data_IF_260922179497
#
_entry.id   IF_260922179497
#
_cell.length_a   1.000
_cell.length_b   1.000
_cell.length_c   1.000
_cell.angle_alpha   90.00
_cell.angle_beta   90.00
_cell.angle_gamma   90.00
#
_symmetry.space_group_name_H-M   'P 1'
#
loop_
_entity.id
_entity.type
_entity.pdbx_description
1 polymer ?
#
# COMPACT_ATOMS: atom_id res chain seq x y z
N UNK A 1 -11.20 -17.09 -77.51
CA UNK A 1 -11.90 -17.78 -77.18
C UNK A 1 -10.97 -18.95 -75.84
N UNK A 2 -9.54 -19.31 -76.50
CA UNK A 2 -8.60 -20.66 -75.68
C UNK A 2 -8.27 -19.80 -74.71
N UNK A 3 -8.13 -18.65 -74.35
CA UNK A 3 -7.64 -18.41 -72.66
C UNK A 3 -8.80 -17.72 -71.75
N UNK A 4 -10.31 -17.70 -72.27
CA UNK A 4 -10.92 -18.00 -71.08
C UNK A 4 -11.65 -19.05 -70.94
N UNK A 5 -11.40 -20.31 -71.73
CA UNK A 5 -12.01 -21.69 -71.58
C UNK A 5 -11.03 -22.29 -71.07
N UNK A 6 -9.41 -22.06 -70.87
CA UNK A 6 -8.23 -21.91 -69.50
C UNK A 6 -8.39 -21.43 -68.56
N UNK A 7 -8.96 -20.13 -68.75
CA UNK A 7 -9.18 -19.88 -67.11
C UNK A 7 -10.42 -20.15 -66.56
N UNK A 8 -11.47 -20.41 -67.04
CA UNK A 8 -12.79 -21.21 -66.31
C UNK A 8 -12.29 -22.56 -65.87
N UNK A 9 -11.53 -23.23 -66.57
CA UNK A 9 -11.03 -24.28 -66.22
C UNK A 9 -10.38 -24.60 -64.39
N UNK A 10 -8.95 -23.62 -65.10
CA UNK A 10 -8.23 -23.33 -63.55
C UNK A 10 -9.29 -23.37 -62.41
N UNK A 11 -10.44 -22.06 -62.68
CA UNK A 11 -11.36 -22.00 -61.08
C UNK A 11 -12.15 -22.95 -60.96
N UNK A 12 -12.67 -23.63 -61.85
CA UNK A 12 -12.87 -25.05 -61.08
C UNK A 12 -12.04 -26.50 -60.36
N UNK A 13 -10.90 -26.34 -60.83
CA UNK A 13 -9.91 -26.77 -59.85
C UNK A 13 -9.48 -26.82 -58.29
N UNK A 14 -9.92 -25.11 -57.95
CA UNK A 14 -9.56 -24.60 -56.98
C UNK A 14 -10.51 -25.04 -55.81
N UNK A 15 -11.65 -25.53 -55.49
CA UNK A 15 -12.66 -25.65 -55.08
C UNK A 15 -12.53 -26.62 -54.08
N UNK A 16 -11.29 -27.53 -53.89
CA UNK A 16 -11.16 -28.90 -52.90
C UNK A 16 -10.00 -28.32 -51.64
N UNK A 17 -10.03 -27.06 -51.51
CA UNK A 17 -8.86 -26.59 -50.23
C UNK A 17 -10.01 -26.47 -48.89
N UNK A 18 -10.10 -27.71 -48.60
CA UNK A 18 -10.81 -27.88 -47.06
C UNK A 18 -9.84 -28.05 -46.08
N UNK A 19 -9.37 -26.97 -45.56
CA UNK A 19 -8.67 -27.42 -43.99
C UNK A 19 -8.94 -27.79 -42.94
N UNK A 20 -9.18 -29.18 -42.95
CA UNK A 20 -9.12 -29.93 -41.62
C UNK A 20 -8.31 -30.51 -40.81
N UNK A 21 -8.56 -30.06 -39.72
CA UNK A 21 -7.20 -30.43 -38.39
C UNK A 21 -7.87 -31.90 -38.12
N UNK A 22 -6.74 -32.61 -37.87
CA UNK A 22 -6.44 -33.81 -37.08
C UNK A 22 -6.29 -34.49 -35.91
N UNK A 23 -6.70 -34.89 -34.92
CA UNK A 23 -6.07 -34.90 -33.50
C UNK A 23 -6.19 -36.72 -33.77
N UNK A 24 -4.99 -37.16 -33.18
CA UNK A 24 -4.33 -38.27 -32.42
C UNK A 24 -3.69 -38.38 -31.36
N UNK A 25 -3.85 -39.62 -31.03
CA UNK A 25 -3.53 -39.97 -29.56
C UNK A 25 -2.38 -41.21 -29.96
N UNK A 26 -0.60 -40.44 -29.65
CA UNK A 26 0.05 -41.82 -30.11
C UNK A 26 -0.11 -42.93 -28.73
N UNK A 27 1.13 -43.68 -29.01
CA UNK A 27 1.40 -45.20 -28.36
C UNK A 27 1.78 -44.57 -27.20
N UNK A 28 1.87 -43.56 -26.26
CA UNK A 28 2.39 -42.62 -25.16
C UNK A 28 1.55 -42.04 -24.39
N UNK A 29 -0.08 -41.79 -25.21
CA UNK A 29 -1.05 -41.28 -24.79
C UNK A 29 -0.37 -39.78 -24.76
N UNK A 30 0.28 -38.87 -25.95
CA UNK A 30 0.51 -37.32 -26.58
C UNK A 30 -0.77 -37.31 -27.53
N UNK A 31 -1.28 -36.47 -27.21
CA UNK A 31 -2.17 -36.08 -28.29
C UNK A 31 -1.25 -34.98 -29.26
N UNK A 32 -1.51 -35.11 -30.57
CA UNK A 32 -0.94 -34.54 -31.65
C UNK A 32 -1.79 -33.73 -32.55
N UNK A 33 -1.71 -32.60 -33.22
CA UNK A 33 -2.59 -31.94 -34.40
C UNK A 33 -2.08 -31.98 -35.08
N UNK A 34 -2.38 -32.02 -36.37
CA UNK A 34 -2.06 -32.39 -37.43
C UNK A 34 -2.66 -31.77 -39.25
N UNK A 35 -2.11 -31.08 -39.91
CA UNK A 35 -3.00 -30.83 -41.23
C UNK A 35 -2.94 -32.34 -42.26
N UNK A 36 -2.50 -33.36 -42.09
CA UNK A 36 -2.45 -34.74 -42.55
C UNK A 36 -2.81 -35.87 -41.78
N UNK A 37 -3.97 -36.35 -42.39
CA UNK A 37 -4.46 -37.50 -41.31
C UNK A 37 -3.48 -38.63 -41.50
N UNK A 38 -3.02 -39.61 -40.74
CA UNK A 38 -2.06 -40.72 -40.80
C UNK A 38 -2.76 -41.95 -41.47
N UNK A 39 -1.82 -42.81 -42.54
CA UNK A 39 -2.54 -43.28 -43.54
C UNK A 39 -3.21 -44.50 -43.14
N UNK A 40 -3.74 -44.77 -41.82
CA UNK A 40 -3.61 -46.22 -41.10
C UNK A 40 -5.50 -46.19 -40.29
N UNK A 41 -5.89 -45.33 -40.01
CA UNK A 41 -6.51 -44.71 -39.32
C UNK A 41 -7.82 -44.36 -39.71
N UNK A 42 -8.81 -45.29 -39.41
CA UNK A 42 -10.53 -44.43 -39.66
C UNK A 42 -10.63 -42.76 -39.16
N UNK A 43 -11.29 -42.41 -39.70
CA UNK A 43 -11.24 -41.01 -38.38
C UNK A 43 -12.52 -40.48 -38.05
N UNK A 44 -12.71 -40.17 -37.20
CA UNK A 44 -14.60 -39.43 -37.05
C UNK A 44 -14.34 -37.78 -36.99
N UNK A 45 -15.52 -37.40 -37.61
CA UNK A 45 -15.48 -35.82 -37.61
C UNK A 45 -16.29 -35.58 -36.21
N UNK A 46 -15.29 -35.08 -35.64
CA UNK A 46 -15.82 -34.31 -33.81
C UNK A 46 -15.96 -33.41 -34.52
N UNK A 47 -17.55 -32.71 -34.04
CA UNK A 47 -18.17 -31.37 -33.86
C UNK A 47 -17.94 -30.58 -33.09
N UNK A 48 -16.99 -29.81 -32.85
CA UNK A 48 -16.48 -29.30 -31.39
C UNK A 48 -17.29 -27.90 -30.96
N UNK A 49 -18.31 -28.19 -30.09
CA UNK A 49 -19.09 -27.03 -29.98
C UNK A 49 -18.35 -25.73 -29.55
N UNK A 50 -18.56 -24.54 -30.27
CA UNK A 50 -18.11 -23.41 -29.67
C UNK A 50 -18.27 -23.40 -28.16
N UNK A 51 -16.74 -22.71 -27.49
CA UNK A 51 -17.22 -22.09 -26.27
C UNK A 51 -18.18 -21.14 -25.83
N UNK A 52 -19.00 -21.23 -24.85
CA UNK A 52 -20.10 -20.89 -24.32
C UNK A 52 -19.47 -19.65 -23.74
N UNK A 53 -19.12 -18.00 -24.50
CA UNK A 53 -18.90 -17.39 -23.82
C UNK A 53 -19.50 -16.86 -22.83
N UNK A 54 -19.04 -17.21 -21.54
CA UNK A 54 -20.42 -16.74 -20.10
C UNK A 54 -19.66 -15.09 -20.53
N UNK A 55 -20.53 -14.34 -20.85
CA UNK A 55 -19.65 -12.76 -20.87
C UNK A 55 -19.64 -12.11 -19.37
N UNK A 56 -18.55 -12.00 -19.32
CA UNK A 56 -18.06 -10.89 -17.93
C UNK A 56 -19.36 -10.05 -17.16
N UNK A 57 -19.49 -10.76 -16.02
CA UNK A 57 -20.82 -9.50 -15.82
C UNK A 57 -20.37 -8.34 -15.25
N UNK A 58 -21.65 -7.69 -15.62
CA UNK A 58 -21.09 -5.75 -15.77
C UNK A 58 -20.79 -5.43 -14.42
N UNK A 59 -20.01 -4.73 -14.16
CA UNK A 59 -19.20 -4.07 -13.20
C UNK A 59 -20.53 -3.68 -12.21
N UNK A 60 -20.40 -4.11 -10.94
CA UNK A 60 -21.40 -4.00 -9.95
C UNK A 60 -21.11 -2.58 -9.17
N UNK A 61 -21.49 -1.13 -10.07
CA UNK A 61 -21.49 0.00 -9.85
C UNK A 61 -21.59 0.49 -8.46
N UNK A 62 -22.96 -0.53 -7.80
CA UNK A 62 -23.25 0.08 -6.34
C UNK A 62 -22.31 -0.72 -5.07
N UNK A 63 -21.81 -1.81 -5.40
CA UNK A 63 -20.49 -2.43 -4.61
C UNK A 63 -18.96 -1.33 -4.88
N UNK A 64 -18.88 -0.58 -6.17
CA UNK A 64 -17.78 0.12 -5.77
C UNK A 64 -17.89 1.47 -5.60
N UNK A 65 -19.05 2.21 -5.60
CA UNK A 65 -19.67 3.15 -5.00
C UNK A 65 -19.80 3.35 -3.12
N UNK A 66 -20.09 1.83 -2.81
CA UNK A 66 -20.05 1.64 -1.04
C UNK A 66 -18.26 1.42 -0.63
N UNK A 67 -17.55 0.64 -1.44
CA UNK A 67 -16.26 0.43 -1.18
C UNK A 67 -15.68 2.47 -1.30
N UNK A 68 -15.67 2.97 -2.15
CA UNK A 68 -15.19 4.31 -2.17
C UNK A 68 -15.89 5.30 -0.96
N UNK A 69 -16.91 5.35 -0.69
CA UNK A 69 -17.60 6.03 -0.27
C UNK A 69 -16.63 5.58 1.51
N UNK A 70 -16.66 4.10 2.07
CA UNK A 70 -15.84 3.36 2.43
C UNK A 70 -14.41 4.46 3.46
N UNK A 71 -13.61 4.07 2.39
CA UNK A 71 -12.71 4.47 1.73
C UNK A 71 -12.33 5.92 1.87
N UNK A 72 -13.27 7.05 1.67
CA UNK A 72 -13.36 8.44 2.33
C UNK A 72 -13.66 8.61 3.54
N UNK A 73 -14.32 7.89 4.16
CA UNK A 73 -14.23 7.63 5.76
C UNK A 73 -13.46 7.36 6.53
N UNK A 74 -12.95 6.12 5.97
CA UNK A 74 -11.52 6.29 6.87
C UNK A 74 -10.09 6.77 6.50
N UNK A 75 -9.84 7.55 5.09
CA UNK A 75 -8.68 8.74 4.90
C UNK A 75 -9.06 9.96 5.76
N UNK A 76 -10.70 9.60 5.89
CA UNK A 76 -10.83 11.50 6.87
C UNK A 76 -10.85 11.34 8.65
N UNK A 77 -11.11 10.25 8.83
CA UNK A 77 -10.71 9.60 10.37
C UNK A 77 -9.12 9.27 10.39
N UNK A 78 -8.44 8.82 9.61
CA UNK A 78 -6.81 9.13 10.12
C UNK A 78 -6.53 10.24 9.60
N UNK A 79 -7.23 11.32 8.74
CA UNK A 79 -6.66 12.97 8.94
C UNK A 79 -6.92 13.17 9.82
N UNK A 80 -8.30 13.16 10.65
CA UNK A 80 -8.81 13.70 11.85
C UNK A 80 -7.59 13.35 13.33
N UNK A 81 -7.25 12.42 13.45
CA UNK A 81 -6.11 11.38 14.07
C UNK A 81 -4.96 11.74 14.10
N UNK A 82 -4.32 12.23 12.86
CA UNK A 82 -2.96 12.85 12.36
C UNK A 82 -3.18 14.34 12.96
N UNK A 83 -4.19 14.98 12.58
CA UNK A 83 -4.20 16.46 13.53
C UNK A 83 -4.43 16.71 14.65
N UNK A 84 -5.07 15.87 15.37
CA UNK A 84 -5.05 15.63 16.61
C UNK A 84 -4.24 15.24 17.40
N UNK A 85 -3.56 14.26 17.13
CA UNK A 85 -1.99 14.18 17.44
C UNK A 85 -0.88 14.93 17.31
N UNK A 86 -1.01 15.22 15.89
CA UNK A 86 -0.15 16.23 15.76
C UNK A 86 0.09 17.51 17.06
N UNK A 87 -1.61 17.92 16.95
CA UNK A 87 -2.01 19.20 18.03
C UNK A 87 -1.75 18.61 19.55
N UNK A 88 -1.45 17.44 19.91
CA UNK A 88 -1.11 17.13 21.49
C UNK A 88 0.31 17.26 21.34
N UNK A 89 1.08 16.48 20.23
CA UNK A 89 2.46 16.77 20.19
C UNK A 89 2.86 18.42 20.41
N UNK A 90 2.05 19.43 19.82
CA UNK A 90 2.82 20.57 20.22
C UNK A 90 2.16 21.41 21.38
N UNK A 91 1.21 21.16 22.26
CA UNK A 91 0.83 20.96 23.18
C UNK A 91 1.71 20.72 24.22
N UNK A 92 2.32 19.21 23.95
CA UNK A 92 3.02 18.63 25.08
C UNK A 92 4.63 19.31 24.68
N UNK A 93 4.50 20.10 23.87
CA UNK A 93 6.12 20.55 23.61
C UNK A 93 6.13 21.90 24.30
N UNK A 94 5.18 22.54 24.50
CA UNK A 94 4.56 24.36 24.93
C UNK A 94 4.51 23.85 26.24
N UNK A 95 3.99 22.72 26.60
CA UNK A 95 4.29 22.50 28.55
C UNK A 95 5.69 22.20 28.85
N UNK A 96 5.94 21.18 27.85
CA UNK A 96 7.72 21.37 28.43
C UNK A 96 8.45 22.56 28.48
N UNK A 97 8.31 23.10 27.36
CA UNK A 97 8.72 24.09 27.49
C UNK A 97 8.82 25.35 28.15
N UNK A 98 7.57 25.56 29.07
CA UNK A 98 6.93 25.86 29.97
C UNK A 98 7.74 25.58 31.21
N UNK A 99 7.40 24.36 31.33
CA UNK A 99 8.21 23.70 32.93
C UNK A 99 9.72 23.80 32.81
N UNK A 100 10.82 23.87 31.93
CA UNK A 100 11.98 24.19 31.72
C UNK A 100 12.51 25.45 32.00
N UNK A 101 11.47 26.83 31.71
CA UNK A 101 11.70 27.86 31.66
C UNK A 101 11.33 28.29 33.50
N UNK A 102 10.01 27.54 33.78
CA UNK A 102 9.76 27.98 35.34
C UNK A 102 11.17 27.20 36.32
N UNK A 103 11.25 26.02 36.17
CA UNK A 103 12.85 25.20 36.55
C UNK A 103 13.72 26.16 36.48
N UNK A 104 14.56 27.03 35.52
CA UNK A 104 14.98 28.16 35.44
C UNK A 104 14.77 29.00 35.89
N UNK A 105 13.88 29.49 36.34
CA UNK A 105 13.44 30.50 37.34
C UNK A 105 13.85 30.63 38.69
N UNK A 106 13.01 29.00 39.02
CA UNK A 106 13.04 28.59 40.27
C UNK A 106 14.84 28.55 40.82
N UNK A 107 15.50 27.79 40.25
CA UNK A 107 16.84 27.99 40.38
C UNK A 107 17.61 28.69 40.52
N UNK A 108 17.09 30.09 39.68
CA UNK A 108 17.94 31.43 39.98
C UNK A 108 17.46 32.24 41.23
N UNK A 109 16.01 31.97 41.71
CA UNK A 109 15.35 31.97 43.09
C UNK A 109 15.88 32.09 44.31
N UNK A 110 16.70 30.52 44.11
CA UNK A 110 17.09 29.65 45.15
C UNK A 110 18.62 30.05 45.33
N UNK A 111 19.13 30.35 44.09
CA UNK A 111 21.10 30.87 44.11
C UNK A 111 20.87 32.28 44.66
N UNK A 112 19.66 33.10 44.50
CA UNK A 112 19.39 34.44 45.38
C UNK A 112 19.52 34.44 46.98
N UNK A 113 18.54 33.46 47.27
CA UNK A 113 18.45 33.00 48.56
C UNK A 113 19.81 32.55 48.96
N UNK A 114 20.69 31.91 48.39
CA UNK A 114 21.66 31.73 48.86
C UNK A 114 22.45 32.40 49.30
N UNK A 115 22.27 33.40 48.00
CA UNK A 115 23.72 34.45 48.76
C UNK A 115 23.19 35.57 49.78
N UNK A 116 22.15 35.55 50.11
CA UNK A 116 21.53 36.36 51.32
C UNK A 116 21.41 36.00 52.57
N UNK A 117 22.03 34.36 52.43
CA UNK A 117 21.90 33.51 53.78
C UNK A 117 23.29 34.19 54.64
N UNK A 118 23.36 34.27 55.96
CA UNK A 118 23.88 35.10 56.79
C UNK A 118 24.71 33.91 57.09
N UNK A 119 24.34 33.26 58.15
CA UNK A 119 24.66 31.81 58.69
C UNK A 119 24.63 30.47 57.76
N UNK A 120 26.25 29.81 58.53
CA UNK A 120 26.41 28.57 57.77
C UNK A 120 25.55 28.04 57.91
N UNK A 121 24.68 27.63 58.54
CA UNK A 121 23.66 26.49 58.45
C UNK A 121 22.84 26.94 57.13
N UNK A 122 22.21 28.45 57.29
CA UNK A 122 21.32 28.93 56.17
C UNK A 122 22.15 28.74 55.24
N UNK A 123 23.44 29.07 54.71
CA UNK A 123 23.85 28.64 53.65
C UNK A 123 24.40 27.03 53.17
N UNK A 124 23.95 25.78 53.99
CA UNK A 124 24.11 24.79 53.83
C UNK A 124 22.31 24.40 53.44
N UNK A 125 22.03 24.98 54.06
CA UNK A 125 20.43 24.54 53.75
C UNK A 125 20.25 25.13 52.66
N UNK A 126 20.43 26.39 52.00
CA UNK A 126 20.32 26.60 50.29
C UNK A 126 20.80 26.27 49.44
N UNK A 127 21.99 25.14 49.63
CA UNK A 127 23.23 24.80 48.81
C UNK A 127 22.14 23.33 48.47
N UNK A 128 21.64 22.84 49.52
CA UNK A 128 21.08 21.32 49.25
C UNK A 128 20.34 21.93 48.30
N UNK A 129 19.08 22.90 48.46
CA UNK A 129 18.01 23.56 47.84
C UNK A 129 18.44 23.91 46.62
N UNK A 130 19.91 24.52 45.92
CA UNK A 130 20.01 24.63 45.02
C UNK A 130 20.39 23.75 43.90
N UNK A 131 21.02 22.69 44.72
CA UNK A 131 21.72 21.48 44.36
C UNK A 131 19.99 20.64 43.49
N UNK A 132 19.20 20.59 44.52
CA UNK A 132 17.76 19.82 43.96
C UNK A 132 17.05 20.62 43.44
N UNK A 133 17.52 22.07 42.66
CA UNK A 133 16.40 22.70 41.64
C UNK A 133 17.23 22.85 40.70
N UNK A 134 18.72 22.33 40.32
CA UNK A 134 19.59 22.51 39.18
C UNK A 134 19.25 21.02 38.82
N UNK A 135 18.76 20.16 39.74
CA UNK A 135 18.45 18.63 38.97
C UNK A 135 17.40 18.40 38.16
N UNK A 136 16.32 19.02 38.75
CA UNK A 136 14.88 19.64 38.31
C UNK A 136 14.78 20.45 36.95
N UNK A 137 15.85 21.12 36.58
CA UNK A 137 16.06 22.61 35.83
C UNK A 137 16.61 21.52 34.73
N UNK A 138 17.52 20.79 35.25
CA UNK A 138 18.44 19.98 34.12
C UNK A 138 17.22 18.48 33.29
N UNK A 139 16.61 18.02 34.14
CA UNK A 139 16.15 17.14 33.89
C UNK A 139 14.62 17.53 32.94
N UNK A 140 13.68 18.85 33.49
CA UNK A 140 12.68 19.66 32.48
C UNK A 140 13.37 20.07 31.24
N UNK A 141 14.14 20.83 31.30
CA UNK A 141 15.05 21.13 30.07
C UNK A 141 15.39 20.29 28.75
N UNK A 142 15.80 18.97 29.51
CA UNK A 142 16.34 17.54 28.80
C UNK A 142 15.09 17.24 28.14
N UNK A 143 13.53 17.19 28.39
CA UNK A 143 12.90 16.74 28.49
C UNK A 143 12.02 17.82 27.15
N UNK A 144 12.48 18.92 27.11
CA UNK A 144 11.85 20.11 26.20
C UNK A 144 12.84 20.04 24.87
N UNK A 145 13.60 19.96 25.07
CA UNK A 145 14.54 19.38 23.41
C UNK A 145 14.50 18.21 23.15
N UNK A 146 13.99 17.28 23.63
CA UNK A 146 13.62 16.17 22.52
C UNK A 146 12.49 16.13 21.60
N UNK A 147 13.00 16.25 20.52
CA UNK A 147 11.80 15.82 19.25
C UNK A 147 11.30 15.02 18.92
#
# INVERSE_FOLDING_TARGET
>A
MKLMKFLIVCLFICQYAWAEIYKYTDKNGKIHFTDTPPMEVKSEVLEVEQPIHHGTPPPNKKAAKALFEQDKIKQEQLRRERILAAQQREKEKATKQIACEKAKSDLVRMKQYRAQASSTNSKRYYNKRVDMAKEVEDEACKLSNFR
#
